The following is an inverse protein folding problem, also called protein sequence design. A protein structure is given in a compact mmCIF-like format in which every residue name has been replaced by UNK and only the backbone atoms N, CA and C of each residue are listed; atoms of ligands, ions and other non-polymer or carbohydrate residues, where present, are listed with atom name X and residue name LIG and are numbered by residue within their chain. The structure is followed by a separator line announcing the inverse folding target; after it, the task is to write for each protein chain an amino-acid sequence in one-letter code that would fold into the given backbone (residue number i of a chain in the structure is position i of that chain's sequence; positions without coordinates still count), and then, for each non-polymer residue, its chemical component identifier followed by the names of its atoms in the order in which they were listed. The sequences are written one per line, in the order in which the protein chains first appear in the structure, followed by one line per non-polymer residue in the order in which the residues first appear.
data_IF_053449756753
#
_entry.id   IF_053449756753
#
_cell.length_a   1.000
_cell.length_b   1.000
_cell.length_c   1.000
_cell.angle_alpha   90.00
_cell.angle_beta   90.00
_cell.angle_gamma   90.00
#
_symmetry.space_group_name_H-M   'P 1'
#
loop_
_entity.id
_entity.type
_entity.pdbx_description
1 polymer ?
#
# COMPACT_ATOMS: atom_id res chain seq x y z
N UNK A 1 -15.87 -10.50 -4.20
CA UNK A 1 -16.02 -9.79 -5.45
C UNK A 1 -14.76 -9.04 -5.83
N UNK A 2 -14.14 -7.97 -4.76
CA UNK A 2 -13.10 -7.30 -5.06
C UNK A 2 -11.56 -8.30 -4.92
N UNK A 3 -11.61 -8.95 -4.55
CA UNK A 3 -10.60 -10.17 -4.63
C UNK A 3 -10.28 -10.80 -5.37
N UNK A 4 -11.86 -11.47 -6.07
CA UNK A 4 -11.88 -11.88 -7.18
C UNK A 4 -11.10 -11.23 -8.55
N UNK A 5 -11.58 -10.03 -8.52
CA UNK A 5 -10.62 -9.30 -9.68
C UNK A 5 -9.46 -8.69 -9.31
N UNK A 6 -9.02 -8.63 -8.00
CA UNK A 6 -7.63 -8.16 -7.78
C UNK A 6 -7.06 -9.75 -8.56
N UNK A 7 -7.45 -10.76 -7.97
CA UNK A 7 -6.84 -12.19 -8.45
C UNK A 7 -7.04 -12.07 -9.81
N UNK A 8 -7.95 -12.07 -10.67
CA UNK A 8 -7.37 -12.23 -12.04
C UNK A 8 -6.92 -11.27 -12.78
N UNK A 9 -6.86 -10.11 -12.31
CA UNK A 9 -5.84 -9.42 -12.72
C UNK A 9 -4.27 -9.37 -12.19
N UNK A 10 -3.79 -10.17 -11.28
CA UNK A 10 -2.72 -10.75 -10.90
C UNK A 10 -2.29 -11.84 -11.84
N UNK A 11 -3.21 -12.70 -12.06
CA UNK A 11 -3.27 -14.03 -12.96
C UNK A 11 -2.55 -13.45 -14.91
N UNK A 12 -3.85 -12.55 -14.88
CA UNK A 12 -3.41 -11.74 -16.58
C UNK A 12 -2.16 -11.12 -16.72
N UNK A 13 -1.19 -10.32 -15.29
CA UNK A 13 -0.30 -9.64 -15.46
C UNK A 13 0.60 -10.89 -15.28
N UNK A 14 0.67 -11.83 -14.60
CA UNK A 14 1.76 -12.72 -14.53
C UNK A 14 1.57 -13.76 -15.85
N UNK A 15 0.92 -13.85 -16.83
CA UNK A 15 0.63 -14.75 -18.20
C UNK A 15 1.26 -13.48 -18.85
N UNK A 16 0.97 -12.47 -19.20
CA UNK A 16 1.80 -11.77 -20.02
C UNK A 16 3.44 -12.13 -19.58
N UNK A 17 3.86 -12.24 -18.80
CA UNK A 17 5.33 -12.76 -18.73
C UNK A 17 5.22 -14.36 -19.29
N UNK A 18 4.87 -14.81 -18.20
CA UNK A 18 5.14 -16.49 -18.26
C UNK A 18 4.41 -16.99 -19.59
N UNK A 19 3.48 -16.62 -20.39
CA UNK A 19 2.66 -17.09 -21.50
C UNK A 19 2.39 -18.50 -21.29
N UNK A 20 1.45 -18.88 -20.22
CA UNK A 20 1.52 -20.50 -19.62
C UNK A 20 0.53 -20.76 -20.33
N UNK A 21 -0.85 -20.02 -20.73
CA UNK A 21 -1.99 -20.56 -21.27
C UNK A 21 -2.68 -19.29 -21.67
N UNK A 22 -3.39 -19.85 -22.93
CA UNK A 22 -4.18 -18.65 -23.54
C UNK A 22 -5.52 -18.45 -22.18
N UNK A 23 -5.30 -17.29 -21.74
CA UNK A 23 -6.62 -16.30 -20.95
C UNK A 23 -7.64 -15.41 -21.59
N UNK A 24 -7.76 -15.74 -22.65
CA UNK A 24 -8.93 -14.62 -23.57
C UNK A 24 -10.22 -14.76 -23.01
N UNK A 25 -10.55 -15.99 -22.69
CA UNK A 25 -12.12 -16.47 -21.94
C UNK A 25 -11.77 -15.68 -19.75
N UNK A 26 -10.38 -15.67 -19.58
CA UNK A 26 -10.34 -15.00 -18.57
C UNK A 26 -10.53 -13.23 -18.40
N UNK A 27 -9.83 -12.79 -19.42
CA UNK A 27 -9.72 -11.25 -19.89
C UNK A 27 -11.16 -10.95 -19.74
N UNK A 28 -11.78 -11.78 -20.73
CA UNK A 28 -13.51 -11.57 -21.19
C UNK A 28 -14.23 -11.31 -19.64
N UNK A 29 -13.94 -12.14 -19.01
CA UNK A 29 -14.43 -12.29 -17.84
C UNK A 29 -14.83 -11.79 -16.16
N UNK A 30 -12.95 -11.04 -16.97
CA UNK A 30 -12.59 -9.88 -15.82
C UNK A 30 -13.26 -8.57 -16.40
N UNK A 31 -13.42 -8.64 -17.31
CA UNK A 31 -13.82 -6.84 -18.23
C UNK A 31 -15.39 -7.45 -17.80
N UNK A 32 -15.56 -8.28 -17.79
CA UNK A 32 -17.58 -8.12 -17.78
C UNK A 32 -17.67 -8.22 -15.79
N UNK A 33 -17.35 -9.03 -15.16
CA UNK A 33 -17.29 -9.11 -14.12
C UNK A 33 -16.36 -7.22 -13.28
N UNK A 34 -15.35 -6.73 -13.78
CA UNK A 34 -15.45 -5.34 -13.39
C UNK A 34 -16.72 -4.28 -14.00
N UNK A 35 -16.91 -4.70 -14.98
CA UNK A 35 -18.60 -3.64 -15.47
C UNK A 35 -19.45 -3.78 -14.50
N UNK A 36 -19.71 -5.05 -14.31
CA UNK A 36 -20.61 -5.45 -13.39
C UNK A 36 -20.42 -4.63 -11.76
N UNK A 37 -19.18 -4.58 -11.29
CA UNK A 37 -18.88 -4.46 -10.35
C UNK A 37 -18.78 -2.64 -10.22
N UNK A 38 -18.37 -2.21 -11.15
CA UNK A 38 -18.92 -0.54 -11.69
C UNK A 38 -20.03 0.06 -11.50
N UNK A 39 -20.85 -1.01 -12.08
CA UNK A 39 -22.18 -0.52 -12.20
C UNK A 39 -23.13 -0.96 -10.68
N UNK A 40 -22.81 -1.99 -9.87
CA UNK A 40 -23.26 -2.14 -9.04
C UNK A 40 -22.67 -0.93 -7.41
N UNK A 41 -21.80 -0.70 -8.03
CA UNK A 41 -20.67 0.22 -6.79
C UNK A 41 -21.34 1.62 -7.29
N UNK A 42 -21.76 2.20 -8.34
CA UNK A 42 -22.11 3.72 -8.12
C UNK A 42 -23.35 3.47 -8.28
N UNK A 43 -24.31 2.28 -7.63
CA UNK A 43 -25.72 2.42 -7.17
C UNK A 43 -25.86 2.33 -5.49
N UNK A 44 -24.51 1.78 -5.20
CA UNK A 44 -24.61 1.74 -3.96
C UNK A 44 -23.67 2.60 -2.94
N UNK A 45 -22.90 3.37 -3.69
CA UNK A 45 -22.15 4.54 -2.63
C UNK A 45 -23.09 5.58 -1.96
N UNK A 46 -22.77 5.00 -0.71
CA UNK A 46 -23.13 5.56 0.74
C UNK A 46 -22.87 7.20 1.01
N UNK A 47 -23.64 7.96 1.48
CA UNK A 47 -22.91 9.82 1.36
C UNK A 47 -22.44 9.57 3.16
N UNK A 48 -21.19 9.49 3.47
CA UNK A 48 -21.30 9.66 4.62
C UNK A 48 -21.24 11.12 5.46
N UNK A 49 -21.51 11.17 6.82
CA UNK A 49 -21.80 12.61 7.57
C UNK A 49 -20.95 13.74 7.65
N UNK A 50 -19.82 12.93 7.20
CA UNK A 50 -18.60 13.76 7.18
C UNK A 50 -18.13 14.36 5.82
N UNK A 51 -18.89 14.14 4.64
CA UNK A 51 -19.27 15.25 3.92
C UNK A 51 -18.01 14.51 2.65
N UNK A 52 -18.17 13.06 2.43
CA UNK A 52 -17.19 12.19 1.53
C UNK A 52 -18.63 11.08 1.05
N UNK A 53 -18.24 10.25 0.06
CA UNK A 53 -19.05 9.25 -0.24
C UNK A 53 -17.93 7.74 -0.04
N UNK A 54 -18.51 7.12 0.26
CA UNK A 54 -17.80 5.61 0.54
C UNK A 54 -18.78 3.94 -0.16
N UNK A 55 -17.99 3.03 -0.55
CA UNK A 55 -18.62 1.87 -0.66
C UNK A 55 -18.73 0.79 0.15
N UNK A 56 -19.83 0.36 0.93
CA UNK A 56 -19.63 -0.08 2.10
C UNK A 56 -19.55 -1.54 1.63
N UNK A 57 -19.18 -2.51 2.99
CA UNK A 57 -18.88 -3.70 3.09
C UNK A 57 -19.94 -4.54 2.32
N UNK A 58 -21.01 -4.45 2.88
CA UNK A 58 -22.36 -4.89 2.11
C UNK A 58 -23.06 -4.42 1.37
N UNK A 59 -22.97 -4.46 -0.28
CA UNK A 59 -23.81 -3.58 -0.68
C UNK A 59 -25.04 -3.59 -1.09
N UNK A 60 -25.82 -4.08 -0.46
CA UNK A 60 -27.11 -4.45 -0.42
C UNK A 60 -27.46 -5.36 1.06
N UNK A 61 -28.48 -4.65 1.95
CA UNK A 61 -28.70 -5.12 2.97
C UNK A 61 -30.39 -5.85 2.78
N UNK A 62 -30.56 -6.94 2.56
CA UNK A 62 -32.05 -7.61 2.71
C UNK A 62 -32.63 -7.00 3.98
N UNK A 63 -33.69 -6.14 4.01
CA UNK A 63 -34.25 -6.33 5.13
C UNK A 63 -35.44 -7.34 6.02
N UNK A 64 -35.24 -8.34 5.26
CA UNK A 64 -35.66 -9.86 5.87
C UNK A 64 -34.41 -10.14 6.49
N UNK A 65 -33.24 -9.93 6.27
CA UNK A 65 -32.00 -10.88 7.29
C UNK A 65 -32.03 -10.18 8.60
N UNK A 66 -32.72 -10.95 9.45
CA UNK A 66 -32.46 -10.74 10.77
C UNK A 66 -30.92 -10.27 11.03
N UNK A 67 -30.35 -9.73 11.53
CA UNK A 67 -29.06 -9.14 12.08
C UNK A 67 -28.86 -9.25 13.54
N UNK A 68 -27.68 -9.76 14.57
CA UNK A 68 -27.83 -9.05 15.66
C UNK A 68 -26.98 -8.11 15.63
N UNK A 69 -26.75 -7.20 16.75
CA UNK A 69 -26.71 -6.32 17.26
C UNK A 69 -25.28 -6.11 16.74
N UNK A 70 -24.18 -7.05 16.35
CA UNK A 70 -22.60 -7.07 15.85
C UNK A 70 -22.89 -7.28 14.40
N UNK A 71 -23.55 -7.42 14.10
CA UNK A 71 -23.76 -7.61 12.28
C UNK A 71 -23.80 -6.31 11.85
N UNK A 72 -23.99 -5.23 12.64
CA UNK A 72 -23.80 -3.50 11.74
C UNK A 72 -22.68 -3.49 12.04
N UNK A 73 -21.84 -3.74 10.90
CA UNK A 73 -20.46 -3.19 11.42
C UNK A 73 -20.88 -1.63 11.38
N UNK A 74 -19.80 -0.81 11.45
CA UNK A 74 -19.60 0.58 11.05
C UNK A 74 -18.89 0.47 9.92
N UNK A 75 -19.12 2.05 9.31
CA UNK A 75 -18.51 1.92 7.75
C UNK A 75 -17.42 1.38 7.36
N UNK A 76 -16.39 1.35 8.32
CA UNK A 76 -14.74 0.84 8.15
C UNK A 76 -15.04 -0.13 8.66
N UNK A 77 -15.86 -0.68 9.14
CA UNK A 77 -15.60 -2.51 9.63
C UNK A 77 -15.34 -3.30 8.28
N UNK A 78 -14.77 -4.48 8.56
CA UNK A 78 -14.25 -5.83 7.34
C UNK A 78 -13.95 -4.99 6.04
N UNK A 79 -13.39 -3.35 5.90
CA UNK A 79 -13.08 -2.86 4.26
C UNK A 79 -11.58 -2.99 3.76
N UNK A 80 -10.94 -4.52 4.22
CA UNK A 80 -9.42 -4.77 3.93
C UNK A 80 -9.62 -5.34 2.89
N UNK A 81 -10.82 -6.28 2.36
CA UNK A 81 -10.86 -6.11 0.87
C UNK A 81 -10.92 -5.40 -0.40
N UNK A 82 -11.58 -4.19 0.24
CA UNK A 82 -11.29 -3.04 -0.56
C UNK A 82 -9.67 -2.13 -0.37
N UNK A 83 -9.02 -2.14 0.51
CA UNK A 83 -8.01 -2.03 0.67
C UNK A 83 -6.79 -2.94 -0.17
N UNK A 84 -7.13 -3.87 -0.26
CA UNK A 84 -6.04 -4.92 -1.02
C UNK A 84 -6.29 -4.77 -2.55
N UNK A 85 -7.84 -4.42 -3.08
CA UNK A 85 -8.27 -4.14 -4.22
C UNK A 85 -7.54 -3.01 -4.72
N UNK A 86 -7.50 -2.05 -3.80
CA UNK A 86 -6.71 -0.80 -4.47
C UNK A 86 -5.17 -1.29 -4.59
N UNK A 87 -4.50 -1.59 -3.70
CA UNK A 87 -3.23 -2.08 -3.42
C UNK A 87 -3.08 -3.08 -2.70
N UNK A 88 -2.45 -3.93 -3.23
CA UNK A 88 -1.61 -3.97 -4.47
C UNK A 88 -2.12 -4.83 -5.65
N UNK A 89 -3.88 -4.46 -5.44
CA UNK A 89 -4.03 -5.35 -6.23
C UNK A 89 -4.72 -3.92 -8.02
N UNK A 90 -4.37 -3.08 -7.51
CA UNK A 90 -4.66 -2.25 -8.87
C UNK A 90 -5.96 -2.07 -9.78
N UNK A 91 -6.53 -2.79 -8.88
CA UNK A 91 -7.97 -2.60 -10.13
C UNK A 91 -8.60 -1.44 -10.25
N UNK A 92 -8.17 -0.67 -9.85
CA UNK A 92 -9.26 0.76 -9.85
C UNK A 92 -7.99 1.99 -10.45
N UNK A 93 -8.35 2.85 -10.67
CA UNK A 93 -7.39 4.07 -11.00
C UNK A 93 -7.12 4.98 -9.80
N UNK A 94 -6.44 5.56 -9.39
CA UNK A 94 -6.51 6.51 -8.40
C UNK A 94 -7.92 7.61 -8.09
N UNK A 95 -8.27 7.88 -8.63
CA UNK A 95 -8.92 8.86 -9.51
C UNK A 95 -10.61 8.27 -9.28
N UNK A 96 -10.67 7.26 -9.08
CA UNK A 96 -11.46 6.17 -8.60
C UNK A 96 -12.74 6.73 -7.53
N UNK A 97 -13.60 6.69 -7.58
CA UNK A 97 -14.97 6.86 -6.71
C UNK A 97 -14.51 5.69 -5.34
N UNK A 98 -14.64 4.72 -5.86
CA UNK A 98 -14.54 3.71 -4.99
C UNK A 98 -12.91 4.45 -4.27
N UNK A 99 -11.70 4.06 -4.67
CA UNK A 99 -10.49 4.59 -4.13
C UNK A 99 -10.57 5.85 -3.04
N UNK A 100 -11.22 7.07 -3.79
CA UNK A 100 -11.12 8.36 -3.25
C UNK A 100 -12.23 7.76 -2.10
N UNK A 101 -13.03 7.31 -1.69
CA UNK A 101 -14.26 7.18 -0.97
C UNK A 101 -13.76 5.94 0.38
N UNK A 102 -13.25 5.18 -0.25
CA UNK A 102 -12.32 4.11 0.96
C UNK A 102 -11.13 4.84 1.55
N UNK A 103 -10.41 5.98 1.10
CA UNK A 103 -9.37 6.61 1.48
C UNK A 103 -9.90 7.20 2.25
N UNK A 104 -10.92 8.45 2.17
CA UNK A 104 -11.56 9.41 3.02
C UNK A 104 -12.04 8.65 4.26
N UNK A 105 -12.66 7.31 4.22
CA UNK A 105 -12.90 6.97 5.22
C UNK A 105 -12.33 6.27 6.16
N UNK A 106 -11.07 5.28 5.56
CA UNK A 106 -9.77 5.52 6.84
C UNK A 106 -9.33 6.26 7.15
N UNK A 107 -9.28 7.28 6.79
CA UNK A 107 -8.51 8.42 7.54
C UNK A 107 -9.65 9.07 8.19
N UNK A 108 -11.04 9.28 8.45
CA UNK A 108 -12.12 9.67 9.01
C UNK A 108 -11.89 8.74 10.32
N UNK A 109 -11.72 7.61 10.18
CA UNK A 109 -12.10 6.49 11.33
C UNK A 109 -10.75 6.77 12.21
N UNK A 110 -9.55 6.86 11.65
CA UNK A 110 -8.17 6.87 12.17
C UNK A 110 -8.55 7.67 13.96
N UNK A 111 -7.85 6.90 14.70
CA UNK A 111 -7.56 6.62 16.12
C UNK A 111 -6.03 6.37 16.37
N UNK A 112 -5.06 7.11 17.11
CA UNK A 112 -4.24 6.44 17.85
C UNK A 112 -3.07 6.30 16.62
N UNK A 113 -2.78 6.78 15.12
CA UNK A 113 -2.36 6.65 14.14
C UNK A 113 -3.11 5.58 13.22
N UNK A 114 -3.98 4.76 13.70
CA UNK A 114 -3.96 3.74 12.60
C UNK A 114 -6.09 3.97 12.42
N UNK A 115 -6.54 2.79 11.35
CA UNK A 115 -7.60 3.46 11.56
C UNK A 115 -8.54 1.82 11.99
N UNK A 116 -9.31 3.12 12.78
CA UNK A 116 -9.57 2.13 14.18
C UNK A 116 -11.03 1.14 13.84
N UNK A 117 -11.54 0.61 14.64
CA UNK A 117 -13.33 -0.06 14.66
C UNK A 117 -13.28 -1.00 13.06
N UNK A 118 -12.19 -1.21 13.13
CA UNK A 118 -11.86 -2.04 11.73
C UNK A 118 -12.10 -3.79 11.80
N UNK A 119 -12.57 -4.32 12.66
CA UNK A 119 -12.06 -5.95 13.14
C UNK A 119 -13.55 -6.18 12.61
N UNK A 120 -13.44 -7.74 12.18
CA UNK A 120 -14.62 -8.44 11.93
C UNK A 120 -15.31 -9.11 13.14
N UNK A 121 -14.33 -9.95 14.01
CA UNK A 121 -14.17 -10.45 14.72
C UNK A 121 -15.00 -9.64 15.99
N UNK A 122 -14.87 -8.44 16.34
CA UNK A 122 -15.90 -7.10 16.81
C UNK A 122 -15.82 -5.89 16.47
N UNK A 123 -16.66 -5.55 16.48
CA UNK A 123 -16.36 -4.43 15.50
C UNK A 123 -16.09 -3.18 16.10
N UNK A 124 -15.57 -2.74 17.49
CA UNK A 124 -14.46 -2.19 18.34
C UNK A 124 -13.18 -2.32 18.17
N UNK A 125 -12.80 -3.52 17.77
CA UNK A 125 -11.73 -3.05 17.79
C UNK A 125 -10.74 -2.67 16.28
N UNK A 126 -9.26 -2.71 16.43
CA UNK A 126 -8.47 -2.82 15.13
C UNK A 126 -8.02 -4.08 14.64
N UNK A 127 -8.22 -4.20 13.68
CA UNK A 127 -7.98 -4.86 12.40
C UNK A 127 -6.21 -4.98 12.28
N UNK A 128 -5.39 -5.32 13.30
CA UNK A 128 -4.31 -5.64 12.77
C UNK A 128 -3.31 -5.19 11.47
N UNK A 129 -3.65 -6.33 10.73
CA UNK A 129 -3.68 -6.42 9.14
C UNK A 129 -3.86 -5.95 8.49
N UNK A 130 -5.27 -4.92 8.71
CA UNK A 130 -6.10 -4.04 7.91
C UNK A 130 -5.03 -2.37 7.21
N UNK A 131 -4.50 -2.34 9.11
CA UNK A 131 -3.59 -1.11 8.64
C UNK A 131 -2.42 -1.13 7.89
N UNK A 132 -1.76 -2.46 7.66
CA UNK A 132 -0.66 -2.40 6.35
C UNK A 132 -1.20 -2.11 4.99
N UNK A 133 -2.40 -2.63 5.16
CA UNK A 133 -3.14 -2.57 3.65
C UNK A 133 -3.34 -1.25 3.37
N UNK A 134 -3.98 -0.31 4.26
CA UNK A 134 -4.71 0.86 4.67
C UNK A 134 -3.17 1.86 4.07
N UNK A 135 -2.03 1.55 5.06
CA UNK A 135 -0.74 2.40 4.30
C UNK A 135 -0.41 2.56 3.44
N UNK A 136 -0.35 1.10 2.60
CA UNK A 136 -0.11 0.72 1.09
C UNK A 136 -0.52 1.11 0.28
N UNK A 137 -2.63 1.26 0.61
CA UNK A 137 -3.09 2.24 -0.25
C UNK A 137 -3.08 3.58 -0.19
N UNK A 138 -2.44 4.14 1.25
CA UNK A 138 -2.26 5.88 0.39
C UNK A 138 -0.91 6.10 0.47
N UNK A 139 0.17 4.86 0.63
CA UNK A 139 1.32 5.05 -0.49
C UNK A 139 1.11 5.13 -1.69
N UNK A 140 0.58 4.12 -2.64
CA UNK A 140 0.36 4.22 -3.79
C UNK A 140 -1.02 5.36 -4.20
N UNK A 141 -1.36 6.23 -3.45
CA UNK A 141 -2.39 7.29 -3.63
C UNK A 141 -1.40 8.39 -4.06
N UNK A 142 -0.16 8.27 -2.91
CA UNK A 142 0.61 9.46 -2.84
C UNK A 142 0.57 10.56 -1.40
N UNK A 143 -0.08 9.74 -0.71
CA UNK A 143 -0.63 10.03 0.70
C UNK A 143 0.59 10.00 1.39
N UNK A 144 1.69 10.32 1.22
CA UNK A 144 2.85 9.88 2.12
C UNK A 144 2.89 9.71 3.86
N UNK A 145 2.77 10.85 4.11
CA UNK A 145 2.70 11.39 5.64
C UNK A 145 1.03 10.63 6.27
N UNK A 146 0.12 10.34 5.37
CA UNK A 146 -1.04 9.39 6.06
C UNK A 146 -0.57 7.46 6.13
N UNK A 147 0.80 7.52 4.93
CA UNK A 147 1.31 6.34 5.01
C UNK A 147 1.99 5.80 6.25
N UNK A 148 2.56 6.72 6.42
CA UNK A 148 4.05 6.70 7.72
C UNK A 148 3.30 6.62 8.75
N UNK A 149 2.22 7.44 8.90
CA UNK A 149 1.13 7.37 10.60
C UNK A 149 0.76 6.35 10.53
N UNK A 150 0.02 5.69 9.87
CA UNK A 150 -0.52 4.14 9.62
C UNK A 150 0.07 3.51 10.50
N UNK A 151 1.37 3.24 9.28
CA UNK A 151 2.54 2.58 9.90
C UNK A 151 2.83 2.17 10.78
N UNK A 152 3.31 3.48 11.44
CA UNK A 152 4.04 3.96 13.00
C UNK A 152 2.72 3.53 13.82
N UNK A 153 1.51 3.76 13.88
CA UNK A 153 0.59 3.54 14.70
C UNK A 153 0.26 1.98 14.53
N UNK A 154 0.58 1.23 13.51
CA UNK A 154 0.73 -0.51 13.29
C UNK A 154 1.95 -0.72 13.88
N UNK A 155 2.49 0.03 14.40
CA UNK A 155 3.97 -0.82 14.92
C UNK A 155 3.68 -0.15 16.32
N UNK A 156 3.01 0.61 16.82
CA UNK A 156 2.99 1.13 18.23
C UNK A 156 1.48 0.12 18.73
N UNK A 157 0.80 -1.29 18.12
CA UNK A 157 0.36 -2.03 18.51
C UNK A 157 0.82 -2.87 18.34
N UNK A 158 2.14 -3.72 18.07
CA UNK A 158 3.06 -4.85 18.13
C UNK A 158 3.22 -4.89 19.86
N UNK A 159 3.05 -6.15 19.61
CA UNK A 159 3.82 -6.42 21.44
C UNK A 159 5.42 -6.27 21.31
N UNK A 160 5.95 -5.78 22.71
CA UNK A 160 7.28 -5.84 22.53
C UNK A 160 8.65 -6.68 21.76
N UNK A 161 7.87 -7.76 21.26
CA UNK A 161 8.89 -8.91 19.92
C UNK A 161 8.19 -8.81 18.73
N UNK A 162 7.63 -7.55 18.46
CA UNK A 162 7.42 -7.25 17.32
C UNK A 162 6.40 -8.29 16.84
N UNK A 163 5.33 -8.75 17.40
CA UNK A 163 4.29 -9.66 17.37
C UNK A 163 2.92 -9.22 17.14
N UNK A 164 1.78 -8.98 16.32
CA UNK A 164 0.45 -8.95 16.20
C UNK A 164 -0.33 -9.95 16.47
N UNK A 165 -1.26 -9.15 17.27
CA UNK A 165 -2.48 -10.18 17.43
C UNK A 165 -3.72 -9.66 16.17
N UNK A 166 -4.61 -11.07 16.01
CA UNK A 166 -5.19 -10.46 14.74
C UNK A 166 -6.05 -8.83 14.86
N UNK A 167 -7.18 -8.77 16.15
CA UNK A 167 -7.85 -8.09 16.36
C UNK A 167 -7.56 -8.06 18.25
N UNK A 168 -7.47 -6.29 18.32
CA UNK A 168 -7.03 -5.66 19.72
C UNK A 168 -7.97 -4.83 19.83
N UNK A 169 -8.09 -4.25 21.18
CA UNK A 169 -8.65 -2.86 21.38
C UNK A 169 -7.36 -1.58 20.93
N UNK A 170 -8.45 -0.53 20.63
CA UNK A 170 -7.42 0.84 21.20
C UNK A 170 -6.78 0.34 22.56
N UNK A 171 -5.53 1.00 22.83
CA UNK A 171 -4.84 1.48 24.02
C UNK A 171 -5.39 1.48 24.84
N UNK A 172 -6.20 2.75 24.57
CA UNK A 172 -7.20 3.03 25.96
C UNK A 172 -8.52 2.80 25.90
N UNK A 173 -8.54 1.44 25.21
CA UNK A 173 -10.16 1.16 25.44
C UNK A 173 -10.06 -0.57 25.85
N UNK A 174 -10.87 -1.30 26.31
CA UNK A 174 -11.24 -2.19 26.85
C UNK A 174 -9.21 -3.05 26.93
N UNK A 175 -8.74 -2.27 27.86
CA UNK A 175 -7.94 -3.41 28.37
C UNK A 175 -7.97 -4.42 28.71
N UNK A 176 -6.65 -5.95 28.53
CA UNK A 176 -7.28 -6.92 28.49
C UNK A 176 -8.01 -7.92 27.47
N UNK A 177 -8.81 -6.82 26.63
CA UNK A 177 -10.04 -8.13 25.63
C UNK A 177 -8.56 -8.01 24.26
N UNK A 178 -8.79 -9.26 23.44
CA UNK A 178 -8.48 -9.08 22.50
C UNK A 178 -8.79 -10.25 21.90
N UNK A 179 -9.15 -10.74 20.45
CA UNK A 179 -9.58 -11.36 19.66
C UNK A 179 -8.80 -11.94 18.41
N UNK A 180 -9.06 -13.54 17.95
CA UNK A 180 -8.29 -14.53 17.42
C UNK A 180 -6.71 -14.55 17.52
N UNK A 181 -5.97 -14.83 16.62
CA UNK A 181 -4.74 -15.46 16.94
C UNK A 181 -3.27 -14.60 17.41
N UNK A 182 -2.17 -14.59 18.23
CA UNK A 182 -1.06 -14.51 18.13
C UNK A 182 -0.28 -15.23 18.31
N UNK A 183 1.19 -15.17 17.73
CA UNK A 183 1.44 -13.93 16.48
C UNK A 183 0.23 -14.30 15.22
N UNK A 184 -0.31 -13.13 15.05
CA UNK A 184 -1.08 -13.34 13.90
C UNK A 184 0.51 -13.41 12.46
N UNK A 185 0.52 -14.08 11.76
CA UNK A 185 1.10 -14.27 10.66
C UNK A 185 0.81 -13.51 9.45
N UNK A 186 0.04 -13.30 9.17
CA UNK A 186 -0.74 -12.23 8.05
C UNK A 186 -0.20 -10.91 8.31
N UNK A 187 -0.24 -10.14 9.63
CA UNK A 187 0.20 -9.25 10.08
C UNK A 187 1.34 -8.95 10.06
N UNK A 188 2.32 -9.81 10.51
CA UNK A 188 3.40 -10.40 10.18
C UNK A 188 4.35 -10.17 8.61
N UNK A 189 3.57 -10.85 7.76
CA UNK A 189 3.79 -10.62 6.46
C UNK A 189 3.52 -9.08 5.61
N UNK A 190 2.67 -8.78 5.99
CA UNK A 190 2.19 -7.19 5.62
C UNK A 190 3.21 -6.22 6.26
N UNK A 191 3.46 -6.24 7.47
CA UNK A 191 4.72 -5.71 8.18
C UNK A 191 6.00 -5.45 7.00
N UNK A 192 6.34 -6.67 6.33
CA UNK A 192 7.56 -6.94 5.73
C UNK A 192 6.75 -6.28 4.28
N UNK A 193 5.99 -6.50 3.70
CA UNK A 193 5.50 -6.25 2.45
C UNK A 193 5.66 -4.44 2.58
N UNK A 194 4.71 -4.03 3.77
CA UNK A 194 5.06 -2.78 3.67
C UNK A 194 6.59 -2.17 3.49
N UNK A 195 7.16 -2.79 4.02
CA UNK A 195 8.85 -2.18 4.43
C UNK A 195 9.39 -2.13 2.79
N UNK A 196 9.00 -2.85 2.22
CA UNK A 196 9.54 -2.92 0.67
C UNK A 196 8.95 -2.39 0.13
N UNK A 197 7.64 -1.90 0.47
CA UNK A 197 6.91 -0.76 -0.90
C UNK A 197 7.53 0.61 -0.18
N UNK A 198 8.04 0.74 0.87
CA UNK A 198 8.64 2.44 1.26
C UNK A 198 9.78 2.31 0.50
N UNK A 199 10.38 1.06 0.07
CA UNK A 199 11.54 1.44 -0.60
C UNK A 199 11.76 1.09 -2.02
N UNK A 200 10.63 0.05 -2.75
CA UNK A 200 10.18 0.31 -4.00
C UNK A 200 8.91 -0.42 -4.35
N UNK A 201 8.53 0.59 -4.74
CA UNK A 201 6.93 0.44 -4.62
C UNK A 201 6.52 0.27 -6.48
N UNK A 202 5.78 -1.08 -6.59
CA UNK A 202 5.57 -1.22 -8.18
C UNK A 202 4.24 -0.52 -8.42
N UNK A 203 3.98 0.51 -9.48
CA UNK A 203 3.11 1.30 -9.49
C UNK A 203 2.55 0.83 -11.72
N UNK A 204 1.42 -0.15 -11.66
CA UNK A 204 1.26 -0.12 -12.78
C UNK A 204 2.74 -0.61 -13.72
N UNK A 205 2.94 -0.09 -14.91
CA UNK A 205 4.28 -0.57 -15.60
C UNK A 205 5.59 0.57 -14.76
N UNK A 206 5.15 1.13 -13.68
CA UNK A 206 6.37 1.88 -13.12
C UNK A 206 7.21 1.43 -12.00
N UNK A 207 8.29 1.88 -11.80
CA UNK A 207 8.62 1.28 -10.20
C UNK A 207 8.97 2.82 -10.00
N UNK A 208 8.37 2.90 -9.27
CA UNK A 208 8.86 4.57 -7.38
C UNK A 208 9.88 3.84 -6.65
N UNK A 209 11.01 4.52 -5.71
CA UNK A 209 11.77 4.42 -5.14
C UNK A 209 11.89 5.27 -4.34
N UNK A 210 11.53 4.73 -2.95
CA UNK A 210 11.89 5.74 -1.59
C UNK A 210 10.22 6.22 -1.55
N UNK A 211 9.25 6.13 -1.93
CA UNK A 211 7.95 6.92 -2.00
C UNK A 211 7.80 6.65 -0.28
N UNK A 212 8.25 5.46 0.33
CA UNK A 212 7.66 5.72 1.89
C UNK A 212 8.93 6.35 2.90
N UNK A 213 9.56 7.04 1.94
CA UNK A 213 10.68 7.37 3.06
C UNK A 213 10.74 8.72 3.55
N UNK A 214 10.34 9.17 4.90
CA UNK A 214 10.06 10.21 5.54
C UNK A 214 11.74 11.17 6.27
N UNK A 215 11.31 12.09 6.11
CA UNK A 215 12.54 12.97 7.03
C UNK A 215 12.92 12.25 8.45
N UNK A 216 12.50 11.74 9.32
CA UNK A 216 12.36 11.14 10.61
C UNK A 216 12.88 9.54 10.43
N UNK A 217 12.93 9.00 9.12
CA UNK A 217 13.40 7.66 9.09
C UNK A 217 14.93 7.97 8.71
N UNK A 218 15.35 8.75 8.33
CA UNK A 218 16.67 9.33 7.56
C UNK A 218 17.37 10.22 8.49
N UNK A 219 16.86 10.48 10.03
CA UNK A 219 17.17 11.52 11.11
C UNK A 219 18.56 10.24 11.76
N UNK A 220 17.84 9.19 11.89
CA UNK A 220 18.28 7.97 12.68
C UNK A 220 19.89 7.84 12.21
N UNK A 221 19.88 7.96 10.62
CA UNK A 221 21.03 7.44 10.41
C UNK A 221 21.59 6.52 9.49
N UNK A 222 20.60 5.43 9.95
CA UNK A 222 20.95 3.98 9.97
C UNK A 222 20.36 3.69 8.45
N UNK A 223 21.49 3.01 7.78
CA UNK A 223 21.11 2.78 6.16
C UNK A 223 19.51 1.26 6.04
N UNK A 224 19.11 1.75 4.92
CA UNK A 224 18.04 0.81 4.12
C UNK A 224 18.77 0.22 2.95
N UNK A 225 18.13 -1.66 3.07
CA UNK A 225 18.53 -2.14 2.22
C UNK A 225 17.53 -3.30 1.95
N UNK A 226 16.85 -3.46 0.62
CA UNK A 226 16.55 -4.19 0.23
C UNK A 226 17.15 -5.23 -1.35
N UNK A 227 17.50 -6.73 -0.87
CA UNK A 227 18.60 -7.51 -1.33
C UNK A 227 17.82 -8.77 -2.03
N UNK A 228 18.14 -8.67 -3.34
CA UNK A 228 17.38 -9.34 -4.17
C UNK A 228 16.20 -9.86 -4.07
N UNK A 229 15.50 -8.80 -3.93
CA UNK A 229 13.60 -8.80 -3.91
C UNK A 229 13.08 -9.07 -5.24
N UNK A 230 12.06 -9.70 -5.60
CA UNK A 230 11.45 -10.00 -6.73
C UNK A 230 10.39 -9.35 -7.32
N UNK A 231 10.74 -8.45 -8.12
CA UNK A 231 9.44 -8.01 -8.99
C UNK A 231 9.23 -8.19 -9.98
N UNK A 232 7.62 -7.48 -10.51
CA UNK A 232 7.92 -7.81 -12.22
C UNK A 232 8.67 -7.26 -13.06
N UNK A 233 9.38 -6.47 -12.45
CA UNK A 233 10.77 -5.90 -13.74
C UNK A 233 12.10 -6.74 -13.29
N UNK A 234 12.09 -8.26 -12.69
CA UNK A 234 13.19 -8.89 -12.10
C UNK A 234 13.19 -8.73 -11.08
N UNK A 235 14.58 -9.52 -10.33
CA UNK A 235 15.17 -9.47 -8.95
C UNK A 235 15.88 -7.75 -8.85
N UNK A 236 15.29 -7.08 -7.61
CA UNK A 236 15.89 -6.09 -7.44
C UNK A 236 17.14 -6.12 -6.23
N UNK A 237 17.89 -5.37 -6.16
CA UNK A 237 18.74 -4.86 -5.20
C UNK A 237 18.68 -3.33 -4.76
N UNK A 238 18.32 -2.33 -3.72
CA UNK A 238 18.28 -1.06 -3.86
C UNK A 238 18.56 -0.92 -2.18
N UNK A 239 19.99 0.04 -2.06
CA UNK A 239 20.04 0.57 -1.01
C UNK A 239 20.18 2.14 -0.83
N UNK A 240 20.13 2.38 0.11
CA UNK A 240 19.85 3.93 0.83
C UNK A 240 21.02 4.18 2.21
N UNK A 241 22.22 4.73 1.63
CA UNK A 241 23.04 4.70 2.89
C UNK A 241 23.32 6.34 3.45
N UNK A 242 23.68 6.65 4.59
CA UNK A 242 24.71 7.61 4.92
C UNK A 242 25.89 7.70 4.20
N UNK A 243 26.32 9.19 4.24
CA UNK A 243 27.59 9.40 3.21
C UNK A 243 28.19 10.23 4.38
N UNK A 244 29.47 10.83 3.78
CA UNK A 244 30.02 12.21 4.40
C UNK A 244 29.19 13.39 4.08
N UNK A 245 29.84 14.09 5.30
CA UNK A 245 28.93 15.73 4.25
C UNK A 245 27.50 15.84 5.20
N UNK A 246 26.47 15.22 5.96
CA UNK A 246 25.14 14.85 5.28
C UNK A 246 24.59 14.56 4.21
N UNK A 247 25.31 14.03 3.30
CA UNK A 247 24.87 13.56 1.90
C UNK A 247 24.43 12.00 2.15
N UNK A 248 23.55 11.62 1.48
CA UNK A 248 22.62 10.48 1.27
C UNK A 248 23.25 9.56 -0.09
N UNK A 249 23.39 7.94 -0.46
CA UNK A 249 23.32 7.79 -1.46
C UNK A 249 22.65 6.63 -1.36
N UNK A 250 22.40 6.53 -2.88
CA UNK A 250 21.50 5.29 -3.29
C UNK A 250 22.39 4.33 -4.20
N UNK A 251 22.22 2.74 -4.28
CA UNK A 251 22.73 1.96 -5.21
C UNK A 251 20.98 1.03 -5.50
N UNK A 252 21.35 0.72 -6.59
CA UNK A 252 20.27 0.22 -7.49
C UNK A 252 21.01 -0.54 -8.33
N UNK A 253 20.34 -2.19 -8.47
CA UNK A 253 20.70 -2.87 -9.11
C UNK A 253 19.73 -3.65 -9.29
N UNK A 254 19.42 -4.46 -10.79
CA UNK A 254 17.93 -5.04 -11.54
C UNK A 254 18.48 -6.04 -12.34
N UNK A 255 18.54 -7.35 -11.81
CA UNK A 255 19.07 -8.72 -12.50
C UNK A 255 17.68 -9.20 -13.34
N UNK A 256 18.10 -9.11 -14.59
CA UNK A 256 16.88 -10.08 -15.44
C UNK A 256 15.60 -9.09 -15.48
N UNK A 257 14.95 -10.04 -16.43
CA UNK A 257 13.46 -9.17 -16.77
C UNK A 257 13.49 -7.77 -17.34
N UNK A 258 12.12 -7.54 -18.22
CA UNK A 258 11.77 -6.59 -18.23
C UNK A 258 12.26 -5.37 -18.12
N UNK A 259 12.44 -4.30 -18.67
CA UNK A 259 12.62 -2.92 -17.93
C UNK A 259 10.66 -2.12 -17.81
N UNK A 260 10.73 -1.35 -16.14
CA UNK A 260 9.70 -0.86 -16.52
C UNK A 260 9.50 0.29 -17.30
N UNK A 261 8.12 0.87 -17.79
CA UNK A 261 8.15 2.48 -18.22
C UNK A 261 8.94 3.22 -18.09
N UNK A 262 8.91 3.54 -16.63
CA UNK A 262 9.56 4.31 -15.49
C UNK A 262 9.73 4.13 -14.38
N UNK A 263 11.07 4.63 -14.07
CA UNK A 263 11.29 4.61 -12.94
C UNK A 263 11.69 5.93 -11.95
N UNK A 264 10.68 6.21 -11.43
CA UNK A 264 10.70 7.26 -10.66
C UNK A 264 11.48 7.44 -8.87
N UNK A 265 12.16 8.14 -9.00
CA UNK A 265 13.19 8.72 -7.50
C UNK A 265 12.85 9.71 -6.89
N UNK A 266 12.76 10.10 -5.16
CA UNK A 266 12.45 11.38 -4.93
C UNK A 266 13.72 12.05 -5.03
N UNK A 267 13.51 12.90 -5.27
CA UNK A 267 14.46 14.23 -5.45
C UNK A 267 15.09 15.07 -4.53
N UNK A 268 14.07 15.34 -3.03
CA UNK A 268 14.28 15.50 -2.33
C UNK A 268 14.36 14.36 -1.32
N UNK A 269 14.90 14.44 -0.12
CA UNK A 269 14.51 13.23 0.31
C UNK A 269 14.66 13.86 2.19
N UNK A 270 15.58 15.13 2.58
CA UNK A 270 15.44 15.66 3.70
C UNK A 270 15.64 17.65 3.05
N UNK A 271 14.96 18.05 4.03
CA UNK A 271 15.07 19.25 4.01
C UNK A 271 16.46 20.09 3.57
N UNK A 272 17.20 20.53 2.60
CA UNK A 272 18.08 20.94 1.90
C UNK A 272 19.03 19.83 1.17
N UNK A 273 18.58 18.69 1.54
CA UNK A 273 19.16 17.64 0.32
C UNK A 273 18.67 17.46 -0.75
N UNK A 274 19.26 17.80 -1.87
CA UNK A 274 18.54 17.67 -3.26
C UNK A 274 19.66 16.29 -4.01
N UNK A 275 18.92 15.54 -4.95
CA UNK A 275 19.21 14.68 -5.56
C UNK A 275 19.81 15.25 -6.82
N UNK A 276 21.54 15.02 -6.59
CA UNK A 276 22.51 16.39 -7.34
C UNK A 276 23.19 15.24 -8.74
N UNK A 277 23.25 14.24 -8.43
CA UNK A 277 23.80 13.36 -9.23
C UNK A 277 23.02 11.60 -9.65
N UNK A 278 23.24 11.21 -10.56
CA UNK A 278 22.98 9.93 -11.10
C UNK A 278 23.75 9.41 -11.65
N UNK A 279 24.78 8.40 -11.49
CA UNK A 279 25.89 7.80 -12.55
C UNK A 279 25.53 6.09 -12.41
N UNK A 280 25.61 6.13 -14.12
CA UNK A 280 25.22 4.93 -14.46
C UNK A 280 23.92 4.69 -15.09
N UNK A 281 23.33 5.44 -15.18
CA UNK A 281 22.06 6.18 -16.20
C UNK A 281 21.53 7.74 -16.51
N UNK A 282 20.78 7.84 -17.11
CA UNK A 282 20.31 9.13 -17.54
C UNK A 282 19.51 9.65 -16.28
N UNK A 283 19.10 10.88 -16.00
CA UNK A 283 18.00 11.21 -15.15
C UNK A 283 17.89 12.55 -15.68
N UNK A 284 16.87 12.91 -15.51
CA UNK A 284 15.65 14.16 -15.24
C UNK A 284 14.78 14.36 -14.71
N UNK A 285 15.29 15.62 -13.58
CA UNK A 285 14.65 16.62 -12.46
C UNK A 285 13.51 16.79 -12.88
N UNK A 286 12.19 16.15 -12.22
CA UNK A 286 10.99 16.66 -11.99
C UNK A 286 10.49 17.84 -11.51
N UNK A 287 9.75 18.99 -11.86
CA UNK A 287 9.18 20.13 -11.01
C UNK A 287 8.86 19.60 -9.19
N UNK A 288 7.80 18.50 -9.17
CA UNK A 288 7.25 17.82 -7.84
C UNK A 288 7.93 17.13 -7.16
N UNK A 289 9.16 17.08 -7.35
CA UNK A 289 10.09 16.79 -6.06
C UNK A 289 10.27 15.29 -6.53
N UNK A 290 9.99 14.41 -7.87
CA UNK A 290 10.47 13.34 -8.19
C UNK A 290 11.14 14.03 -9.72
N UNK A 291 11.71 12.54 -9.42
CA UNK A 291 13.16 12.48 -11.08
C UNK A 291 13.14 10.99 -11.42
N UNK A 292 12.33 11.17 -12.85
CA UNK A 292 13.04 10.26 -13.68
C UNK A 292 14.63 9.41 -13.67
N UNK A 293 14.54 8.13 -14.26
CA UNK A 293 16.00 7.24 -14.33
C UNK A 293 15.34 7.11 -15.45
N UNK A 294 16.50 6.61 -16.51
CA UNK A 294 16.49 5.59 -17.44
C UNK A 294 16.01 4.02 -17.12
N UNK A 295 14.70 3.95 -17.67
CA UNK A 295 14.14 2.75 -17.13
C UNK A 295 14.73 1.29 -17.54
N UNK A 296 15.66 1.61 -18.72
CA UNK A 296 16.49 0.37 -19.17
C UNK A 296 17.66 0.18 -18.94
N UNK A 297 18.50 0.95 -17.23
CA UNK A 297 19.57 1.13 -17.02
C UNK A 297 19.32 -0.44 -15.45
N UNK A 298 20.53 -0.99 -15.62
CA UNK A 298 20.43 -2.11 -14.82
C UNK A 298 21.19 -1.75 -13.50
N UNK A 299 21.88 -0.95 -13.76
CA UNK A 299 23.06 -0.53 -12.46
C UNK A 299 22.78 0.88 -12.21
N UNK A 300 22.43 1.64 -11.65
CA UNK A 300 22.98 3.31 -10.88
C UNK A 300 23.84 3.13 -9.48
N UNK A 301 24.08 4.79 -9.26
CA UNK A 301 24.10 4.84 -8.08
C UNK A 301 23.83 6.49 -7.89
N UNK A 302 23.22 6.79 -7.02
CA UNK A 302 23.03 8.47 -6.88
C UNK A 302 23.39 9.20 -5.81
N UNK A 303 23.62 10.22 -5.40
CA UNK A 303 23.37 10.87 -4.22
C UNK A 303 23.09 12.22 -4.36
N UNK A 304 22.38 12.33 -2.67
CA UNK A 304 21.79 13.21 -2.25
C UNK A 304 22.57 14.25 -1.53
N UNK A 305 22.92 15.34 -2.16
CA UNK A 305 23.60 16.30 -1.62
C UNK A 305 23.21 17.56 -0.81
N UNK A 306 23.77 18.26 0.41
CA UNK A 306 23.26 19.90 0.66
C UNK A 306 23.29 21.40 -0.11
#
# INVERSE_FOLDING_TARGET
MLWALAGLRAVMLANQKLQLADLSRVESFYGELLRAFNHAASQEMVADPRGFSYLPMLMREDPAMQRDTWDRPRPQTSQWACSHSIFPGQVFSKDDPVVRGHIALMQASTQEDIPAETGWLHHEAVWNYNAPFVAEAYLWAGLRDWAHSTFRGYLNHASPLYAWREEQPLQKALLGMAWGDMPHNWASAECIRYLRHMLVLEDGQKLRLLEGILPPDLRTGQPFALIDTPTRFGRISFSLEPAAGRAWKAHFVRKEGDHPEAVEIRTNLLPGLTLRRVNGAGFHAGADGISTIDPAAREWRSIWEP
#
